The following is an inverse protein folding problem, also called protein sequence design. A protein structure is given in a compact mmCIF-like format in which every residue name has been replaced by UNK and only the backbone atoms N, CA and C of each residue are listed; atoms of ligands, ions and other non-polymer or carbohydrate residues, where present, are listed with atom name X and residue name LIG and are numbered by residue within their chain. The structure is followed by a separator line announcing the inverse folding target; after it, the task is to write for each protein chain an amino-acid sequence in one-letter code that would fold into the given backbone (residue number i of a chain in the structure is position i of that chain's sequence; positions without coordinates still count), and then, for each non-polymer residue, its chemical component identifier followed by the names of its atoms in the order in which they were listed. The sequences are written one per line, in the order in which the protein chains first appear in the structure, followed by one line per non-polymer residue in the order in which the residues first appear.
data_IF_418517556396
#
_entry.id   IF_418517556396
#
_cell.length_a   1.000
_cell.length_b   1.000
_cell.length_c   1.000
_cell.angle_alpha   90.00
_cell.angle_beta   90.00
_cell.angle_gamma   90.00
#
_symmetry.space_group_name_H-M   'P 1'
#
loop_
_entity.id
_entity.type
_entity.pdbx_description
1 polymer ?
#
# COMPACT_ATOMS: atom_id res chain seq x y z
N UNK A 1 41.32 16.70 23.63
CA UNK A 1 41.50 17.31 21.66
C UNK A 1 41.11 15.91 21.50
N UNK A 2 39.64 16.10 20.69
CA UNK A 2 38.80 14.93 20.12
C UNK A 2 39.46 14.24 19.15
N UNK A 3 39.92 12.59 19.29
CA UNK A 3 39.90 11.89 18.23
C UNK A 3 39.38 12.05 16.70
N UNK A 4 38.96 12.69 16.65
CA UNK A 4 38.16 12.75 15.09
C UNK A 4 39.27 12.34 13.75
N UNK A 5 40.24 12.43 13.96
CA UNK A 5 41.33 12.24 12.54
C UNK A 5 41.70 10.88 12.32
N UNK A 6 40.59 9.72 12.99
CA UNK A 6 41.26 8.20 12.50
C UNK A 6 40.78 7.81 11.38
N UNK A 7 39.45 8.63 11.04
CA UNK A 7 38.54 7.83 9.29
C UNK A 7 38.06 9.17 9.02
N UNK A 8 38.31 8.92 7.37
CA UNK A 8 38.39 9.91 6.94
C UNK A 8 37.04 9.16 5.86
N UNK A 9 36.15 10.15 5.14
CA UNK A 9 34.84 9.88 4.59
C UNK A 9 35.47 9.67 3.02
N UNK A 10 34.41 8.64 2.59
CA UNK A 10 34.93 7.85 1.13
C UNK A 10 33.45 7.74 0.67
N UNK A 11 33.37 7.57 -0.58
CA UNK A 11 31.80 7.17 -1.51
C UNK A 11 32.58 6.39 -2.00
N UNK A 12 31.49 5.17 -1.72
CA UNK A 12 31.70 3.57 -2.88
C UNK A 12 30.53 3.99 -3.70
N UNK A 13 31.22 4.27 -4.90
CA UNK A 13 29.94 4.69 -6.36
C UNK A 13 29.42 3.16 -7.09
N UNK A 14 28.83 3.24 -7.69
CA UNK A 14 27.66 1.92 -8.20
C UNK A 14 27.71 2.81 -9.65
N UNK A 15 27.67 1.27 -10.82
CA UNK A 15 27.27 1.99 -12.04
C UNK A 15 25.63 1.94 -12.32
N UNK A 16 24.93 1.77 -11.37
CA UNK A 16 23.54 1.96 -11.42
C UNK A 16 22.66 1.95 -10.11
N UNK A 17 21.93 3.01 -10.15
CA UNK A 17 20.85 3.50 -9.24
C UNK A 17 20.64 2.40 -8.05
N UNK A 18 20.99 2.69 -6.91
CA UNK A 18 20.74 1.55 -5.56
C UNK A 18 19.09 1.91 -5.33
N UNK A 19 18.77 1.39 -4.28
CA UNK A 19 17.52 1.20 -3.90
C UNK A 19 16.53 2.33 -3.51
N UNK A 20 18.14 3.54 -2.70
CA UNK A 20 17.82 4.72 -1.96
C UNK A 20 17.94 5.75 -3.06
N UNK A 21 17.94 5.59 -4.17
CA UNK A 21 18.09 6.73 -5.59
C UNK A 21 19.43 7.09 -5.57
N UNK A 22 20.30 6.55 -5.02
CA UNK A 22 21.44 7.02 -5.24
C UNK A 22 22.75 6.13 -6.07
N UNK A 23 23.62 6.74 -6.41
CA UNK A 23 25.19 6.03 -7.41
C UNK A 23 26.18 5.79 -6.19
N UNK A 24 25.55 6.14 -4.90
CA UNK A 24 26.68 5.67 -4.11
C UNK A 24 26.37 5.86 -2.39
N UNK A 25 27.25 5.11 -2.02
CA UNK A 25 27.02 4.84 -0.66
C UNK A 25 28.52 5.43 0.21
N UNK A 26 28.27 6.54 1.28
CA UNK A 26 29.19 7.05 2.00
C UNK A 26 29.38 5.74 2.92
N UNK A 27 31.09 5.46 3.57
CA UNK A 27 32.10 4.46 3.99
C UNK A 27 32.43 5.89 4.85
N UNK A 28 33.25 5.49 6.04
CA UNK A 28 34.21 5.83 6.70
C UNK A 28 34.99 4.52 7.26
N UNK A 29 36.97 5.21 6.66
CA UNK A 29 37.76 3.77 6.60
C UNK A 29 38.99 4.77 7.31
N UNK A 30 40.06 4.40 7.69
CA UNK A 30 41.08 4.45 8.31
C UNK A 30 41.92 5.76 7.20
N UNK A 31 42.19 6.93 8.51
CA UNK A 31 43.08 7.94 7.31
C UNK A 31 43.83 7.66 6.32
N UNK A 32 45.09 6.37 6.87
CA UNK A 32 46.02 5.77 6.50
C UNK A 32 45.86 5.01 5.12
N UNK A 33 44.24 4.55 4.87
CA UNK A 33 44.03 3.58 4.11
C UNK A 33 43.87 3.81 2.67
N UNK A 34 44.47 3.61 1.48
CA UNK A 34 44.31 3.75 0.28
C UNK A 34 42.81 3.84 -0.47
N UNK A 35 42.48 4.71 -1.05
CA UNK A 35 41.07 4.78 -1.33
C UNK A 35 41.34 4.33 -2.90
N UNK A 36 40.76 2.96 -3.23
CA UNK A 36 40.76 2.84 -4.96
C UNK A 36 39.43 2.35 -5.43
N UNK A 37 38.75 2.34 -6.39
CA UNK A 37 37.73 1.69 -6.79
C UNK A 37 37.04 0.52 -6.47
N UNK A 38 36.09 0.65 -6.38
CA UNK A 38 35.25 1.13 -6.68
C UNK A 38 34.85 2.73 -5.70
N UNK A 39 35.81 2.92 -5.21
CA UNK A 39 35.79 3.80 -3.91
C UNK A 39 36.77 5.36 -4.32
N UNK A 40 35.99 6.54 -3.77
CA UNK A 40 36.90 7.86 -4.27
C UNK A 40 36.48 8.66 -3.02
N UNK A 41 37.74 9.31 -2.76
CA UNK A 41 37.36 10.33 -1.43
C UNK A 41 37.13 11.81 -2.09
N UNK A 42 37.37 11.69 -3.30
CA UNK A 42 36.48 13.22 -4.08
C UNK A 42 35.54 13.99 -3.21
N UNK A 43 34.89 15.12 -2.60
CA UNK A 43 33.73 15.67 -2.11
C UNK A 43 32.94 16.03 -3.39
N UNK A 44 31.69 15.66 -3.43
CA UNK A 44 30.77 16.02 -4.49
C UNK A 44 30.14 17.49 -4.03
N UNK A 45 30.85 18.33 -5.34
CA UNK A 45 30.63 19.60 -6.13
C UNK A 45 29.16 20.05 -5.14
N UNK A 46 29.58 21.13 -4.83
CA UNK A 46 28.66 22.13 -4.55
C UNK A 46 27.50 22.49 -5.41
N UNK A 47 27.53 22.65 -6.93
CA UNK A 47 26.84 22.68 -7.88
C UNK A 47 26.11 21.61 -8.04
N UNK A 48 26.20 19.91 -7.56
CA UNK A 48 25.24 19.04 -7.95
C UNK A 48 24.63 18.50 -6.34
N UNK A 49 24.53 19.45 -5.07
CA UNK A 49 23.73 19.15 -3.89
C UNK A 49 22.31 19.78 -4.53
N UNK A 50 21.72 19.14 -4.48
CA UNK A 50 20.45 18.81 -5.18
C UNK A 50 19.84 18.00 -6.57
N UNK A 51 20.74 17.66 -7.33
CA UNK A 51 20.44 16.64 -8.28
C UNK A 51 21.07 15.57 -7.71
N UNK A 52 20.50 14.13 -8.43
CA UNK A 52 21.72 12.94 -8.06
C UNK A 52 22.62 12.87 -8.89
N UNK A 53 23.81 13.08 -7.58
CA UNK A 53 25.52 13.11 -8.15
C UNK A 53 25.85 11.35 -8.69
N UNK A 54 26.56 11.18 -9.89
CA UNK A 54 26.79 9.85 -10.19
C UNK A 54 28.42 10.41 -10.54
N UNK A 55 29.73 9.10 -9.96
CA UNK A 55 30.65 9.39 -10.11
C UNK A 55 30.98 8.73 -11.66
N UNK A 56 31.62 9.16 -12.24
CA UNK A 56 31.86 8.94 -14.00
C UNK A 56 33.21 8.96 -14.12
N UNK A 57 33.82 7.45 -13.60
CA UNK A 57 35.17 6.88 -13.65
C UNK A 57 36.09 6.96 -15.85
N UNK A 58 34.85 7.18 -16.30
CA UNK A 58 35.59 7.02 -18.08
C UNK A 58 36.01 8.06 -18.36
N UNK A 59 36.90 9.39 -17.18
CA UNK A 59 37.17 10.58 -17.91
C UNK A 59 38.65 10.18 -18.23
N UNK A 60 39.00 11.09 -18.74
CA UNK A 60 40.54 11.22 -19.59
C UNK A 60 41.65 11.30 -18.58
N UNK A 61 42.31 10.53 -18.55
CA UNK A 61 43.40 10.29 -17.73
C UNK A 61 43.29 9.41 -16.11
N UNK A 62 42.16 9.00 -15.73
CA UNK A 62 42.23 7.96 -15.28
C UNK A 62 41.63 8.72 -13.51
N UNK A 63 41.20 9.56 -13.75
CA UNK A 63 40.53 10.86 -12.40
C UNK A 63 39.17 10.97 -12.64
N UNK A 64 38.37 10.19 -11.92
CA UNK A 64 37.16 10.18 -12.20
C UNK A 64 36.24 11.56 -11.87
N UNK A 65 35.10 11.89 -12.40
CA UNK A 65 34.53 12.94 -11.20
C UNK A 65 33.09 13.00 -11.30
N UNK A 66 32.59 13.84 -10.48
CA UNK A 66 31.30 13.80 -10.07
C UNK A 66 30.09 14.41 -11.25
N UNK A 67 29.37 14.22 -11.79
CA UNK A 67 28.66 14.40 -12.93
C UNK A 67 26.94 13.94 -12.26
N UNK A 68 26.11 15.09 -13.04
CA UNK A 68 24.39 15.27 -12.98
C UNK A 68 24.43 13.73 -13.30
N UNK A 69 23.32 13.09 -12.49
CA UNK A 69 22.82 11.89 -13.60
C UNK A 69 22.09 12.02 -14.40
N UNK A 70 21.30 13.39 -14.34
CA UNK A 70 19.72 13.78 -14.82
C UNK A 70 18.83 13.26 -14.27
N UNK A 71 18.93 11.99 -13.17
CA UNK A 71 18.13 11.66 -12.47
C UNK A 71 17.07 11.98 -12.04
N UNK A 72 15.50 12.50 -12.36
CA UNK A 72 15.29 13.08 -10.90
C UNK A 72 14.79 13.19 -9.13
N UNK A 73 15.51 13.84 -8.85
CA UNK A 73 15.70 13.33 -7.28
C UNK A 73 14.56 12.68 -6.72
N UNK A 74 13.24 13.22 -7.03
CA UNK A 74 12.15 12.70 -6.51
C UNK A 74 11.51 11.43 -7.19
N UNK A 75 11.77 10.93 -8.38
CA UNK A 75 11.39 9.63 -8.54
C UNK A 75 11.65 8.41 -7.81
N UNK A 76 12.61 8.46 -7.18
CA UNK A 76 12.13 7.44 -5.66
C UNK A 76 11.13 7.98 -4.27
N UNK A 77 10.67 9.12 -4.21
CA UNK A 77 9.98 9.51 -3.64
C UNK A 77 8.48 9.38 -4.31
N UNK A 78 8.65 9.43 -5.47
CA UNK A 78 6.96 9.29 -6.43
C UNK A 78 7.13 8.28 -6.43
N UNK A 79 7.77 6.88 -7.02
CA UNK A 79 7.92 6.09 -6.69
C UNK A 79 6.81 5.01 -5.46
N UNK A 80 7.84 5.35 -4.20
CA UNK A 80 7.12 4.97 -3.41
C UNK A 80 5.80 5.14 -2.77
N UNK A 81 5.45 6.51 -2.99
CA UNK A 81 4.38 7.47 -3.01
C UNK A 81 3.33 6.53 -3.80
N UNK A 82 3.68 5.95 -5.32
CA UNK A 82 2.89 5.60 -6.11
C UNK A 82 2.30 3.93 -4.84
N UNK A 83 3.56 3.75 -4.57
CA UNK A 83 3.53 2.13 -4.07
C UNK A 83 2.32 1.90 -2.68
N UNK A 84 2.84 3.26 -1.96
CA UNK A 84 2.14 3.38 -0.60
C UNK A 84 0.03 3.98 -1.51
N UNK A 85 0.20 4.38 -1.87
CA UNK A 85 -1.40 4.57 -2.83
C UNK A 85 -1.74 3.21 -3.04
N UNK A 86 -1.27 2.21 -3.44
CA UNK A 86 -1.67 0.75 -4.47
C UNK A 86 -1.96 0.03 -3.20
N UNK A 87 -1.05 0.25 -1.76
CA UNK A 87 -1.49 -0.65 -1.16
C UNK A 87 -2.84 0.31 0.04
N UNK A 88 -3.16 1.61 0.31
CA UNK A 88 -4.20 2.26 0.50
C UNK A 88 -5.47 1.37 -0.79
N UNK A 89 -5.39 1.96 -1.66
CA UNK A 89 -6.47 1.04 -2.45
C UNK A 89 -6.69 -0.08 -2.58
N UNK A 90 -5.88 -1.09 -2.20
CA UNK A 90 -6.54 -2.39 -1.68
C UNK A 90 -7.10 -2.31 -0.59
N UNK A 91 -6.63 -1.86 0.38
CA UNK A 91 -6.86 -1.56 1.72
C UNK A 91 -8.49 -1.18 1.93
N UNK A 92 -9.00 -0.06 1.35
CA UNK A 92 -10.31 0.20 0.89
C UNK A 92 -10.97 -0.51 -0.18
N UNK A 93 -10.22 -1.43 -0.85
CA UNK A 93 -11.64 -2.46 -1.56
C UNK A 93 -11.78 -3.42 -0.32
N UNK A 94 -11.01 -3.95 -0.10
CA UNK A 94 -11.20 -4.80 1.26
C UNK A 94 -12.20 -4.16 2.23
N UNK A 95 -11.99 -2.96 2.60
CA UNK A 95 -13.27 -2.43 3.75
C UNK A 95 -14.34 -1.97 3.37
N UNK A 96 -14.39 -1.58 1.91
CA UNK A 96 -15.63 -1.46 1.26
C UNK A 96 -16.66 -2.84 1.20
N UNK A 97 -15.88 -4.27 0.99
CA UNK A 97 -15.94 -5.38 0.86
C UNK A 97 -16.50 -5.94 2.17
N UNK A 98 -15.91 -6.03 2.98
CA UNK A 98 -16.58 -6.29 4.43
C UNK A 98 -17.62 -5.53 4.85
N UNK A 99 -18.09 -4.33 4.77
CA UNK A 99 -18.99 -3.58 4.84
C UNK A 99 -19.97 -3.92 4.06
N UNK A 100 -19.85 -4.07 2.57
CA UNK A 100 -21.38 -4.76 2.07
C UNK A 100 -22.12 -5.96 2.45
N UNK A 101 -21.00 -7.18 3.09
CA UNK A 101 -20.93 -8.05 3.51
C UNK A 101 -21.77 -8.07 5.47
N UNK A 102 -21.34 -6.95 5.91
CA UNK A 102 -22.35 -6.91 6.75
C UNK A 102 -23.22 -6.28 6.68
N UNK A 103 -23.84 -4.98 6.15
CA UNK A 103 -25.09 -4.51 5.14
C UNK A 103 -25.85 -5.93 5.07
N UNK A 104 -25.22 -6.79 4.14
CA UNK A 104 -26.24 -7.82 3.52
C UNK A 104 -26.57 -9.01 4.79
N UNK A 105 -25.72 -8.89 6.24
CA UNK A 105 -26.08 -10.16 7.06
C UNK A 105 -26.95 -8.86 7.79
N UNK A 106 -26.90 -7.67 8.06
CA UNK A 106 -28.55 -6.86 8.94
C UNK A 106 -29.26 -6.90 8.26
N UNK A 107 -29.11 -6.58 6.90
CA UNK A 107 -30.71 -7.00 6.46
C UNK A 107 -31.48 -8.36 5.87
N UNK A 108 -30.47 -9.62 6.69
CA UNK A 108 -31.10 -11.19 6.41
C UNK A 108 -31.64 -10.72 7.87
N UNK A 109 -30.51 -10.56 8.76
CA UNK A 109 -31.10 -10.85 10.12
C UNK A 109 -32.63 -10.06 10.64
N UNK A 110 -32.52 -8.71 10.12
CA UNK A 110 -33.63 -7.82 10.09
C UNK A 110 -35.06 -8.77 9.19
N UNK A 111 -35.20 -9.22 8.15
CA UNK A 111 -35.90 -9.66 7.52
C UNK A 111 -36.14 -11.29 8.17
N UNK A 112 -35.29 -11.92 9.19
CA UNK A 112 -35.52 -13.05 9.80
C UNK A 112 -36.28 -12.83 10.85
N UNK A 113 -35.79 -11.82 11.58
CA UNK A 113 -36.75 -11.37 12.94
C UNK A 113 -37.85 -10.86 12.49
N UNK A 114 -38.03 -9.96 11.33
CA UNK A 114 -39.53 -9.82 10.79
C UNK A 114 -40.50 -10.90 10.58
N UNK A 115 -39.95 -12.24 10.25
CA UNK A 115 -40.35 -13.10 10.04
C UNK A 115 -41.27 -13.87 11.61
N UNK A 116 -40.23 -13.91 12.42
CA UNK A 116 -40.22 -14.25 14.11
C UNK A 116 -41.08 -13.58 14.56
N UNK A 117 -41.39 -12.74 14.31
CA UNK A 117 -42.54 -11.46 15.24
C UNK A 117 -44.13 -11.65 14.43
N UNK A 118 -44.16 -12.24 13.78
CA UNK A 118 -45.43 -13.21 12.65
C UNK A 118 -46.08 -13.82 13.89
N UNK A 119 -46.97 -13.20 14.81
CA UNK A 119 -47.93 -14.72 15.41
C UNK A 119 -48.65 -15.37 14.69
N UNK A 120 -48.71 -16.52 15.13
CA UNK A 120 -49.12 -17.99 14.91
C UNK A 120 -50.99 -17.57 13.90
N UNK A 121 -50.70 -17.86 13.10
CA UNK A 121 -52.29 -17.69 12.11
C UNK A 121 -52.98 -18.95 12.46
N UNK A 122 -53.42 -18.96 13.62
CA UNK A 122 -54.52 -20.60 14.17
C UNK A 122 -54.63 -20.87 13.11
N UNK A 123 -55.08 -21.83 12.31
CA UNK A 123 -56.39 -22.04 11.40
C UNK A 123 -57.78 -22.66 12.33
N UNK A 124 -58.46 -21.56 11.45
CA UNK A 124 -59.85 -21.79 12.10
C UNK A 124 -60.42 -23.02 11.63
N UNK A 125 -60.57 -24.28 12.50
CA UNK A 125 -61.29 -25.88 12.73
C UNK A 125 -62.37 -24.93 11.82
N UNK A 126 -62.95 -26.56 10.74
CA UNK A 126 -64.00 -26.36 10.45
C UNK A 126 -65.21 -26.34 10.77
N UNK A 127 -66.38 -25.70 11.03
CA UNK A 127 -67.24 -25.92 12.10
C UNK A 127 -67.90 -26.74 11.17
N UNK A 128 -68.41 -27.79 11.53
CA UNK A 128 -69.55 -29.15 11.11
C UNK A 128 -70.69 -28.30 11.95
N UNK A 129 -71.95 -28.30 10.92
CA UNK A 129 -73.39 -28.20 11.56
C UNK A 129 -74.21 -28.91 10.70
N UNK A 130 -75.00 -29.54 11.22
CA UNK A 130 -75.04 -31.51 10.84
C UNK A 130 -76.54 -30.69 10.10
N UNK A 131 -76.68 -31.24 8.95
CA UNK A 131 -78.18 -31.57 8.66
C UNK A 131 -79.24 -31.47 9.47
N UNK A 132 -80.54 -31.11 9.34
CA UNK A 132 -82.15 -31.61 9.51
C UNK A 132 -82.94 -30.89 8.41
N UNK A 133 -83.34 -31.97 7.55
CA UNK A 133 -84.76 -31.64 6.35
C UNK A 133 -86.02 -31.66 7.28
N UNK A 134 -86.69 -30.67 6.14
CA UNK A 134 -87.93 -30.87 6.14
C UNK A 134 -88.46 -30.11 5.02
N UNK A 135 -89.16 -30.95 4.33
CA UNK A 135 -90.05 -30.35 2.96
C UNK A 135 -90.94 -29.71 3.22
N UNK A 136 -91.03 -28.71 2.22
CA UNK A 136 -92.81 -28.97 1.50
C UNK A 136 -92.55 -27.84 0.33
N UNK A 137 -93.61 -28.55 -0.51
CA UNK A 137 -93.98 -27.84 -1.77
C UNK A 137 -94.95 -26.93 -1.29
N UNK A 138 -95.19 -25.35 -1.89
CA UNK A 138 -96.56 -25.06 -2.76
C UNK A 138 -96.66 -24.37 -3.61
N UNK A 139 -97.76 -24.06 -4.61
CA UNK A 139 -98.09 -24.30 -6.02
C UNK A 139 -98.73 -22.91 -5.73
N UNK A 140 -98.76 -21.49 -6.90
CA UNK A 140 -99.81 -21.04 -6.84
C UNK A 140 -99.63 -20.17 -8.20
#
# INVERSE_FOLDING_TARGET
MAETDTYKQVFMTYPVQQQDGLFYTVYYIPQDAVVQYPMTDQPIPDELKGTVPKYDWQIDGGVGKWVDSKVDPNTAEISALKGIGAILGKQLASAVAAADQANKAVAALTLQVAQDIKPPVTPVAPTSTATSAASTSENK
#
